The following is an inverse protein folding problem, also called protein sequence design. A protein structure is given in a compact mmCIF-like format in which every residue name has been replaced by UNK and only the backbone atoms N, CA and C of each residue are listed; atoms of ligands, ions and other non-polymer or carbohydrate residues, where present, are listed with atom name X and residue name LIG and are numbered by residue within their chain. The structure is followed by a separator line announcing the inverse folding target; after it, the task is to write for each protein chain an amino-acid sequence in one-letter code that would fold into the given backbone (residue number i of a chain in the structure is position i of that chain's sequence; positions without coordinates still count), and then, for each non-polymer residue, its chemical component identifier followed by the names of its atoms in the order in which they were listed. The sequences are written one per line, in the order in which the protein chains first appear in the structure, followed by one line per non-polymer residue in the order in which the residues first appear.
data_IF_188679393851
#
_entry.id   IF_188679393851
#
_cell.length_a   1.000
_cell.length_b   1.000
_cell.length_c   1.000
_cell.angle_alpha   90.00
_cell.angle_beta   90.00
_cell.angle_gamma   90.00
#
_symmetry.space_group_name_H-M   'P 1'
#
loop_
_entity.id
_entity.type
_entity.pdbx_description
1 polymer ?
#
# COMPACT_ATOMS: atom_id res chain seq x y z
N UNK A 1 -3.12 -17.87 1.18
CA UNK A 1 -3.34 -18.69 0.30
C UNK A 1 -3.83 -20.03 -0.20
N UNK A 2 -3.61 -20.77 0.89
CA UNK A 2 -3.86 -22.04 0.68
C UNK A 2 -5.81 -22.14 1.46
N UNK A 3 -6.17 -21.83 2.73
CA UNK A 3 -7.44 -21.85 2.78
C UNK A 3 -8.70 -21.08 1.79
N UNK A 4 -8.02 -20.39 0.78
CA UNK A 4 -8.32 -19.92 -0.27
C UNK A 4 -8.33 -21.05 -1.35
N UNK A 5 -7.13 -21.63 -1.96
CA UNK A 5 -7.16 -22.72 -2.64
C UNK A 5 -8.43 -23.59 -2.36
N UNK A 6 -8.50 -24.09 -0.93
CA UNK A 6 -9.47 -25.26 -0.09
C UNK A 6 -11.17 -25.10 -0.08
N UNK A 7 -11.32 -23.22 -0.27
CA UNK A 7 -12.55 -22.36 0.10
C UNK A 7 -13.26 -22.53 1.50
N UNK A 8 -11.86 -22.26 2.00
CA UNK A 8 -12.80 -22.14 3.41
C UNK A 8 -12.81 -20.82 3.78
N UNK A 9 -12.06 -19.82 2.69
CA UNK A 9 -12.13 -18.10 2.46
C UNK A 9 -12.60 -18.03 1.00
N UNK A 10 -13.49 -17.09 0.83
CA UNK A 10 -14.05 -16.72 -0.38
C UNK A 10 -12.84 -15.59 -0.92
N UNK A 11 -12.01 -15.14 -0.19
CA UNK A 11 -11.09 -13.90 -0.66
C UNK A 11 -9.59 -14.32 -0.15
N UNK A 12 -8.96 -14.10 -0.55
CA UNK A 12 -7.61 -14.21 -0.86
C UNK A 12 -7.01 -13.14 0.52
N UNK A 13 -8.05 -12.67 1.53
CA UNK A 13 -7.13 -11.00 2.16
C UNK A 13 -7.64 -11.79 3.71
N UNK A 14 -7.10 -10.90 4.19
CA UNK A 14 -7.15 -10.54 5.94
C UNK A 14 -7.26 -8.98 6.51
N UNK A 15 -8.25 -8.86 7.56
CA UNK A 15 -8.60 -7.48 7.94
C UNK A 15 -8.21 -7.91 9.37
N UNK A 16 -6.77 -7.39 9.62
CA UNK A 16 -6.17 -7.42 10.78
C UNK A 16 -6.26 -6.18 12.17
N UNK A 17 -7.46 -6.28 13.27
CA UNK A 17 -7.37 -5.43 13.97
C UNK A 17 -6.82 -5.79 15.64
N UNK A 18 -5.81 -5.03 16.03
CA UNK A 18 -5.04 -5.22 17.71
C UNK A 18 -5.05 -3.90 17.86
N UNK A 19 -4.70 -3.73 19.40
CA UNK A 19 -4.07 -2.39 20.06
C UNK A 19 -2.79 -3.02 19.54
N UNK A 20 -1.93 -1.82 20.21
CA UNK A 20 -0.55 -1.69 19.69
C UNK A 20 0.22 -2.61 21.06
N UNK A 21 1.20 -3.01 20.47
CA UNK A 21 1.84 -3.94 21.49
C UNK A 21 2.01 -5.13 21.57
N UNK A 22 0.55 -5.97 21.39
CA UNK A 22 -0.14 -7.07 21.64
C UNK A 22 0.64 -7.87 20.78
N UNK A 23 1.29 -7.44 19.21
CA UNK A 23 2.07 -8.24 18.85
C UNK A 23 1.79 -8.59 17.24
N UNK A 24 0.78 -7.83 16.63
CA UNK A 24 0.24 -7.65 15.54
C UNK A 24 1.54 -8.01 14.10
N UNK A 25 2.59 -6.96 14.37
CA UNK A 25 3.49 -6.80 12.84
C UNK A 25 4.35 -7.97 13.49
N UNK A 26 4.53 -8.96 14.82
CA UNK A 26 4.84 -10.07 14.76
C UNK A 26 4.23 -11.26 13.93
N UNK A 27 2.27 -11.61 14.11
CA UNK A 27 2.06 -12.21 13.40
C UNK A 27 1.91 -12.16 12.22
N UNK A 28 1.71 -10.85 11.52
CA UNK A 28 2.23 -10.53 10.24
C UNK A 28 3.32 -10.82 9.41
N UNK A 29 4.67 -10.83 10.16
CA UNK A 29 5.97 -11.16 9.60
C UNK A 29 5.73 -12.75 9.51
N UNK A 30 5.45 -13.74 10.35
CA UNK A 30 5.36 -15.33 10.55
C UNK A 30 4.16 -15.65 9.51
N UNK A 31 3.40 -14.35 9.06
CA UNK A 31 2.84 -15.02 8.02
C UNK A 31 3.40 -15.00 6.65
N UNK A 32 3.76 -13.64 6.46
CA UNK A 32 4.73 -13.24 5.24
C UNK A 32 6.24 -14.24 4.89
N UNK A 33 6.59 -14.83 6.39
CA UNK A 33 7.39 -15.88 5.90
C UNK A 33 6.77 -17.46 5.71
N UNK A 34 5.32 -17.58 5.71
CA UNK A 34 4.80 -19.00 5.63
C UNK A 34 4.64 -18.56 3.78
N UNK A 35 4.36 -17.56 3.79
CA UNK A 35 4.51 -17.15 2.18
C UNK A 35 5.40 -17.06 1.12
N UNK A 36 6.75 -16.74 1.84
CA UNK A 36 8.05 -17.19 1.25
C UNK A 36 8.39 -18.52 1.23
N UNK A 37 8.39 -19.25 2.46
CA UNK A 37 7.95 -20.74 2.45
C UNK A 37 7.47 -21.53 1.36
N UNK A 38 6.17 -20.89 0.92
CA UNK A 38 5.47 -21.22 -0.58
C UNK A 38 5.77 -20.87 -1.90
N UNK A 39 6.86 -19.53 -1.99
CA UNK A 39 7.75 -19.43 -3.09
C UNK A 39 6.49 -18.13 -3.79
N UNK A 40 5.86 -17.40 -2.62
CA UNK A 40 5.20 -16.37 -2.85
C UNK A 40 5.78 -15.20 -2.50
N UNK A 41 5.97 -13.81 -3.12
CA UNK A 41 6.71 -12.99 -2.93
C UNK A 41 6.07 -11.67 -1.83
N UNK A 42 6.65 -11.57 -0.97
CA UNK A 42 5.84 -10.65 0.31
C UNK A 42 5.88 -9.20 -0.80
N UNK A 43 4.79 -8.12 -0.27
CA UNK A 43 5.24 -6.79 -0.83
C UNK A 43 4.78 -6.51 0.04
N UNK A 44 5.41 -5.61 0.73
CA UNK A 44 5.17 -4.10 1.50
C UNK A 44 4.99 -2.80 1.35
N UNK A 45 4.37 -2.29 0.68
CA UNK A 45 4.14 -0.64 0.11
C UNK A 45 3.95 0.49 0.90
N UNK A 46 5.02 0.64 1.40
CA UNK A 46 5.47 1.89 2.61
C UNK A 46 5.16 0.59 3.99
N UNK A 47 6.51 1.24 4.63
CA UNK A 47 6.91 0.64 6.10
C UNK A 47 7.34 2.08 6.54
N UNK A 48 6.30 2.28 7.31
CA UNK A 48 6.15 4.01 7.85
C UNK A 48 7.28 3.73 8.79
N UNK A 49 6.89 2.61 9.90
CA UNK A 49 8.31 2.40 11.24
C UNK A 49 9.48 1.70 10.95
N UNK A 50 9.65 1.30 9.74
CA UNK A 50 10.53 0.31 9.96
C UNK A 50 10.69 -1.00 9.86
N UNK A 51 9.40 -1.36 10.54
CA UNK A 51 9.00 -3.26 11.20
C UNK A 51 9.42 -4.30 10.01
N UNK A 52 9.58 -4.03 8.95
CA UNK A 52 9.38 -5.06 8.14
C UNK A 52 10.93 -4.98 7.19
N UNK A 53 11.97 -4.18 7.44
CA UNK A 53 13.26 -4.25 6.57
C UNK A 53 13.71 -5.37 7.36
N UNK A 54 13.87 -5.32 8.40
CA UNK A 54 14.70 -7.01 9.00
C UNK A 54 14.34 -7.73 8.53
N UNK A 55 12.94 -8.19 8.39
CA UNK A 55 12.49 -9.43 7.69
C UNK A 55 13.09 -9.23 6.52
N UNK A 56 12.78 -8.15 5.56
CA UNK A 56 12.91 -8.21 4.10
C UNK A 56 14.49 -8.60 3.93
N UNK A 57 15.21 -8.43 4.66
CA UNK A 57 17.07 -8.26 4.38
C UNK A 57 17.05 -10.00 4.80
N UNK A 58 16.97 -10.63 5.91
CA UNK A 58 16.98 -11.40 6.34
C UNK A 58 16.55 -12.68 5.30
N UNK A 59 15.37 -12.60 4.83
CA UNK A 59 15.01 -13.28 3.79
C UNK A 59 15.82 -13.53 1.86
N UNK A 60 16.60 -12.72 1.99
CA UNK A 60 16.63 -11.67 0.88
C UNK A 60 16.25 -11.15 0.13
N UNK A 61 15.16 -10.27 0.57
CA UNK A 61 14.44 -9.28 -0.70
C UNK A 61 15.27 -7.97 -0.45
N UNK A 62 14.04 -7.51 -1.65
CA UNK A 62 15.10 -5.98 -1.59
C UNK A 62 13.93 -5.20 -0.37
N UNK A 63 14.99 -4.65 0.43
CA UNK A 63 14.88 -2.92 0.30
C UNK A 63 14.76 -2.10 -0.06
N UNK A 64 13.78 -1.05 -0.50
CA UNK A 64 13.94 0.30 -1.15
C UNK A 64 13.50 1.42 0.10
N UNK A 65 14.22 2.34 -0.03
CA UNK A 65 14.38 3.28 1.66
C UNK A 65 14.44 4.66 0.73
N UNK A 66 13.24 5.10 0.58
CA UNK A 66 12.49 6.69 0.50
C UNK A 66 12.42 7.48 1.81
N UNK A 67 12.79 9.10 1.34
CA UNK A 67 12.92 10.19 2.25
C UNK A 67 14.08 10.83 1.59
N UNK A 68 14.34 11.62 3.03
CA UNK A 68 15.39 12.47 3.03
C UNK A 68 16.55 12.05 2.84
N UNK A 69 17.54 12.42 1.80
CA UNK A 69 18.53 11.70 1.67
C UNK A 69 18.75 10.59 1.02
N UNK A 70 17.67 9.93 0.94
CA UNK A 70 17.61 8.39 0.39
C UNK A 70 16.82 8.98 -1.24
N UNK A 71 16.36 7.45 -1.76
CA UNK A 71 15.53 6.87 -3.14
C UNK A 71 14.61 8.48 -3.00
N UNK A 72 14.71 8.45 -4.87
CA UNK A 72 13.43 9.63 -5.16
C UNK A 72 12.52 8.36 -6.25
N UNK A 73 11.33 8.65 -6.05
CA UNK A 73 10.16 7.73 -6.41
C UNK A 73 9.07 8.72 -7.53
N UNK A 74 9.18 8.45 -8.58
CA UNK A 74 8.20 9.04 -9.64
C UNK A 74 6.97 8.85 -10.11
N UNK A 75 6.13 9.68 -9.64
CA UNK A 75 5.03 9.33 -9.29
C UNK A 75 4.34 8.90 -10.79
N UNK A 76 4.88 9.70 -11.70
CA UNK A 76 4.23 9.14 -13.11
C UNK A 76 4.66 7.99 -13.71
N UNK A 77 5.85 7.31 -12.72
CA UNK A 77 6.71 5.64 -12.92
C UNK A 77 5.60 4.83 -12.74
N UNK A 78 4.75 4.10 -13.77
CA UNK A 78 3.84 3.17 -13.13
C UNK A 78 4.24 1.87 -12.78
N UNK A 79 5.90 1.68 -12.71
CA UNK A 79 7.02 0.81 -12.16
C UNK A 79 6.47 -0.55 -13.47
N UNK A 80 6.72 -1.83 -13.08
CA UNK A 80 7.21 -2.55 -13.94
C UNK A 80 6.36 -2.96 -14.66
N UNK A 81 5.09 -2.21 -14.55
CA UNK A 81 4.09 -2.15 -15.91
C UNK A 81 4.16 -1.55 -17.05
N UNK A 82 4.86 -0.23 -16.74
CA UNK A 82 5.10 0.86 -17.64
C UNK A 82 6.27 -0.12 -18.75
N UNK A 83 7.56 -0.93 -17.95
CA UNK A 83 8.35 -1.42 -18.30
C UNK A 83 8.26 -2.89 -18.97
N UNK A 84 6.66 -3.14 -18.92
CA UNK A 84 6.55 -4.35 -19.74
C UNK A 84 6.03 -3.81 -21.06
N UNK A 85 5.78 -3.12 -21.52
CA UNK A 85 5.28 -2.34 -22.39
C UNK A 85 6.35 -2.45 -23.88
N UNK A 86 7.30 -2.26 -23.52
CA UNK A 86 8.39 -2.58 -24.79
C UNK A 86 8.71 -3.83 -24.90
N UNK A 87 8.42 -5.11 -23.54
CA UNK A 87 8.56 -6.37 -23.79
C UNK A 87 7.33 -6.44 -24.66
N UNK A 88 6.43 -6.17 -24.93
CA UNK A 88 5.46 -7.07 -24.95
C UNK A 88 5.06 -6.66 -26.77
N UNK A 89 5.74 -5.15 -27.16
CA UNK A 89 5.74 -4.44 -28.10
C UNK A 89 6.71 -5.57 -29.30
N UNK A 90 7.70 -5.97 -28.31
CA UNK A 90 9.21 -6.79 -28.97
C UNK A 90 8.26 -7.94 -29.26
N UNK A 91 7.58 -8.64 -28.60
CA UNK A 91 6.79 -10.06 -28.17
C UNK A 91 5.87 -9.76 -29.74
N UNK A 92 4.96 -8.85 -30.01
CA UNK A 92 4.33 -8.76 -30.75
C UNK A 92 4.59 -8.91 -32.12
N UNK A 93 5.79 -8.10 -32.64
CA UNK A 93 6.55 -7.97 -33.84
C UNK A 93 6.75 -9.76 -34.23
N UNK A 94 7.07 -10.63 -33.33
CA UNK A 94 7.26 -11.61 -33.62
C UNK A 94 6.19 -13.01 -33.96
N UNK A 95 5.23 -11.69 -33.83
CA UNK A 95 3.46 -12.57 -34.02
C UNK A 95 2.88 -12.60 -35.67
N UNK A 96 1.99 -13.11 -36.08
CA UNK A 96 1.10 -12.77 -37.26
C UNK A 96 -0.40 -13.44 -37.45
N UNK A 97 -0.88 -13.07 -38.26
CA UNK A 97 -2.24 -13.55 -38.20
C UNK A 97 -3.32 -12.82 -36.83
N UNK A 98 -3.81 -13.85 -36.49
CA UNK A 98 -5.12 -14.01 -35.73
C UNK A 98 -4.06 -13.31 -34.73
N UNK A 99 -2.92 -13.96 -33.96
CA UNK A 99 -2.46 -13.91 -32.65
C UNK A 99 -2.00 -12.82 -32.73
N UNK A 100 -1.70 -12.27 -34.08
CA UNK A 100 -0.85 -10.54 -33.70
C UNK A 100 -2.31 -9.66 -33.33
N UNK A 101 -3.56 -9.76 -33.77
CA UNK A 101 -4.35 -9.00 -33.56
C UNK A 101 -5.28 -9.02 -32.30
N UNK A 102 -5.22 -10.25 -31.60
CA UNK A 102 -5.22 -10.46 -30.18
C UNK A 102 -4.58 -9.71 -29.37
N UNK A 103 -2.84 -9.84 -29.15
CA UNK A 103 -1.86 -8.76 -29.00
C UNK A 103 -2.18 -7.94 -28.71
N UNK A 104 -2.20 -6.95 -29.82
CA UNK A 104 -2.44 -5.94 -30.12
C UNK A 104 -3.23 -4.80 -29.20
N UNK A 105 -4.97 -6.19 -28.92
CA UNK A 105 -5.67 -5.24 -28.22
C UNK A 105 -5.18 -5.26 -26.56
N UNK A 106 -4.26 -6.79 -26.24
CA UNK A 106 -3.86 -6.90 -25.12
C UNK A 106 -2.85 -5.37 -24.63
N UNK A 107 -1.77 -5.25 -25.80
CA UNK A 107 -0.84 -3.98 -26.20
C UNK A 107 -1.48 -2.40 -25.36
N UNK A 108 -2.73 -2.18 -26.68
CA UNK A 108 -3.29 -1.10 -26.34
C UNK A 108 -4.41 -1.14 -24.72
N UNK A 109 -4.39 -2.14 -24.36
CA UNK A 109 -5.09 -2.18 -22.96
C UNK A 109 -4.41 -1.97 -21.92
N UNK A 110 -2.72 -2.60 -22.08
CA UNK A 110 -1.84 -2.10 -21.40
C UNK A 110 -1.61 -0.68 -21.12
N UNK A 111 -1.27 -0.13 -22.58
CA UNK A 111 -1.10 1.28 -22.73
C UNK A 111 -2.17 2.04 -21.95
N UNK A 112 -3.28 1.87 -22.47
CA UNK A 112 -4.75 2.62 -21.71
C UNK A 112 -4.44 2.26 -19.94
N UNK A 113 -4.19 1.05 -19.21
CA UNK A 113 -3.98 1.04 -18.38
C UNK A 113 -2.73 1.83 -17.27
N UNK A 114 -1.81 2.12 -18.00
CA UNK A 114 -0.58 2.56 -17.62
C UNK A 114 -0.90 4.12 -17.24
N UNK A 115 -1.54 4.79 -18.53
CA UNK A 115 -1.90 5.74 -18.64
C UNK A 115 -3.08 6.09 -17.31
N UNK A 116 -3.91 5.56 -17.53
CA UNK A 116 -4.96 5.47 -16.49
C UNK A 116 -4.45 5.60 -15.12
N UNK A 117 -3.19 4.84 -14.70
CA UNK A 117 -2.90 5.38 -13.31
C UNK A 117 -1.76 6.83 -13.76
N UNK A 118 -0.91 7.14 -14.76
CA UNK A 118 -0.32 8.17 -14.04
C UNK A 118 -1.39 8.90 -13.76
N UNK A 119 -2.60 9.22 -14.43
CA UNK A 119 -3.55 10.54 -14.87
C UNK A 119 -3.98 10.49 -13.17
N UNK A 120 -4.93 8.83 -12.53
CA UNK A 120 -5.32 9.00 -11.21
C UNK A 120 -3.85 9.37 -9.99
N UNK A 121 -3.03 9.38 -10.54
CA UNK A 121 -1.76 9.10 -9.41
C UNK A 121 -1.56 10.68 -8.95
N UNK A 122 -1.40 11.74 -10.40
CA UNK A 122 -1.66 13.21 -10.41
C UNK A 122 -2.25 13.66 -9.69
N UNK A 123 -3.87 13.10 -10.09
CA UNK A 123 -5.47 13.60 -9.80
C UNK A 123 -4.74 13.73 -8.32
N UNK A 124 -4.51 11.73 -7.66
CA UNK A 124 -4.21 12.19 -6.27
C UNK A 124 -3.25 13.03 -5.53
N UNK A 125 -2.35 13.14 -6.09
CA UNK A 125 -1.61 14.43 -5.65
C UNK A 125 -2.18 15.79 -5.51
N UNK A 126 -2.42 16.23 -6.48
CA UNK A 126 -3.01 17.24 -6.39
C UNK A 126 -4.42 17.52 -5.56
N UNK A 127 -5.28 16.32 -5.29
CA UNK A 127 -6.47 16.35 -4.17
C UNK A 127 -5.86 16.10 -2.70
N UNK A 128 -4.41 15.48 -2.55
CA UNK A 128 -3.84 15.88 -1.33
C UNK A 128 -3.21 16.84 -1.08
N UNK A 129 -3.25 17.74 -1.77
CA UNK A 129 -2.13 18.92 -1.80
C UNK A 129 -3.01 20.58 -1.40
N UNK A 130 -4.39 20.32 -2.25
CA UNK A 130 -5.57 20.76 -1.81
C UNK A 130 -6.35 20.90 -0.74
N UNK A 131 -6.27 19.59 -0.02
CA UNK A 131 -7.24 18.39 0.99
C UNK A 131 -8.56 19.05 0.07
N UNK A 132 -8.88 18.30 -0.83
CA UNK A 132 -9.92 18.73 -1.82
C UNK A 132 -9.99 18.10 -2.97
N UNK A 133 -11.24 18.06 -3.70
CA UNK A 133 -11.92 17.48 -5.04
C UNK A 133 -11.28 17.81 -6.47
N UNK A 134 -10.24 17.38 -7.24
CA UNK A 134 -10.03 17.97 -8.31
C UNK A 134 -10.92 17.37 -9.79
N UNK A 135 -11.26 19.09 -9.92
CA UNK A 135 -12.74 18.75 -11.28
C UNK A 135 -11.94 18.47 -12.29
N UNK A 136 -12.76 17.23 -12.73
CA UNK A 136 -13.23 16.84 -14.02
C UNK A 136 -12.31 16.93 -15.22
N UNK A 137 -12.58 18.19 -15.82
CA UNK A 137 -11.43 19.10 -16.70
C UNK A 137 -10.21 18.92 -16.55
N UNK A 138 -9.77 19.34 -14.93
CA UNK A 138 -8.29 19.42 -14.82
C UNK A 138 -8.22 18.05 -14.52
N UNK A 139 -8.40 16.68 -14.76
CA UNK A 139 -8.18 15.12 -14.45
C UNK A 139 -8.22 15.00 -16.48
N UNK A 140 -9.14 15.87 -17.17
CA UNK A 140 -9.22 15.47 -18.83
C UNK A 140 -7.59 16.40 -18.62
N UNK A 141 -7.12 17.43 -18.60
CA UNK A 141 -5.98 17.92 -19.22
C UNK A 141 -5.12 17.76 -18.86
N UNK A 142 -4.59 17.12 -17.19
CA UNK A 142 -3.84 16.04 -17.04
C UNK A 142 -3.58 14.66 -18.23
N UNK A 143 -4.76 14.06 -18.31
CA UNK A 143 -5.22 13.11 -19.43
C UNK A 143 -4.38 13.27 -20.91
N UNK A 144 -4.63 14.19 -21.71
CA UNK A 144 -4.03 15.17 -22.51
C UNK A 144 -3.02 15.49 -22.83
N UNK A 145 -2.72 16.25 -21.44
CA UNK A 145 -1.15 16.59 -21.40
C UNK A 145 0.15 15.10 -21.39
N UNK A 146 0.00 14.53 -20.75
CA UNK A 146 0.03 13.13 -20.53
C UNK A 146 0.19 12.05 -22.33
N UNK A 147 -0.90 12.19 -22.80
CA UNK A 147 -0.47 11.80 -23.95
C UNK A 147 -0.14 11.96 -24.95
N UNK A 148 0.41 14.03 -25.23
CA UNK A 148 0.68 14.45 -26.03
C UNK A 148 2.50 14.20 -25.95
N UNK A 149 2.48 14.06 -24.77
CA UNK A 149 4.04 13.93 -24.44
C UNK A 149 4.94 12.81 -24.83
N UNK A 150 3.59 11.60 -24.98
CA UNK A 150 4.46 9.95 -25.28
C UNK A 150 4.26 10.06 -26.82
N UNK A 151 3.19 11.08 -27.33
CA UNK A 151 3.08 11.19 -28.72
C UNK A 151 4.91 12.11 -30.02
N UNK A 152 4.98 12.63 -28.63
CA UNK A 152 6.54 13.56 -29.07
C UNK A 152 7.37 12.48 -29.46
N UNK A 153 6.90 11.14 -29.22
CA UNK A 153 8.62 10.42 -28.48
C UNK A 153 9.60 10.87 -27.86
N UNK A 154 9.27 11.35 -27.20
CA UNK A 154 10.63 12.11 -26.21
C UNK A 154 10.53 11.29 -24.55
N UNK A 155 9.51 10.46 -24.93
CA UNK A 155 9.07 9.48 -23.25
C UNK A 155 8.75 8.50 -23.21
N UNK A 156 9.38 7.29 -23.31
CA UNK A 156 8.85 5.83 -23.30
C UNK A 156 8.06 5.35 -22.00
N UNK A 157 7.20 4.08 -22.47
CA UNK A 157 6.81 3.45 -21.26
C UNK A 157 7.45 2.80 -20.06
N UNK A 158 8.54 2.66 -20.60
CA UNK A 158 9.73 2.19 -19.53
C UNK A 158 10.85 3.50 -19.31
N UNK A 159 10.70 4.91 -19.79
CA UNK A 159 11.44 6.24 -19.74
C UNK A 159 10.18 7.01 -19.47
N UNK A 160 8.80 7.26 -18.29
CA UNK A 160 7.82 8.13 -18.14
C UNK A 160 8.48 9.34 -18.00
N UNK A 161 7.50 10.42 -18.18
CA UNK A 161 7.93 12.02 -17.60
C UNK A 161 8.32 11.79 -16.46
N UNK A 162 8.31 13.22 -16.13
CA UNK A 162 8.85 13.63 -14.18
C UNK A 162 7.81 14.62 -14.42
N UNK A 163 7.24 15.38 -12.90
CA UNK A 163 6.02 15.84 -12.60
C UNK A 163 6.55 17.25 -12.83
N UNK A 164 7.72 18.04 -13.09
CA UNK A 164 8.47 18.96 -13.82
C UNK A 164 8.14 18.94 -15.30
N UNK A 165 8.54 17.80 -16.01
CA UNK A 165 8.22 17.70 -17.47
C UNK A 165 6.67 17.91 -17.86
N UNK A 166 5.50 17.45 -16.65
CA UNK A 166 4.29 17.46 -16.98
C UNK A 166 3.69 19.30 -16.38
N UNK A 167 4.65 19.71 -15.64
CA UNK A 167 3.94 20.98 -15.55
C UNK A 167 4.39 21.80 -16.61
N UNK A 168 5.80 21.60 -17.22
CA UNK A 168 6.48 22.49 -18.50
C UNK A 168 5.63 22.35 -19.37
N UNK A 169 4.90 21.07 -19.77
CA UNK A 169 3.66 21.03 -21.05
C UNK A 169 2.64 21.75 -21.02
N UNK A 170 2.14 21.47 -19.27
CA UNK A 170 0.90 22.36 -19.29
C UNK A 170 0.78 23.57 -19.40
N UNK A 171 1.91 24.25 -18.86
CA UNK A 171 2.05 25.72 -18.92
C UNK A 171 2.57 26.34 -19.85
N UNK A 172 3.31 24.97 -21.24
CA UNK A 172 3.17 25.60 -22.64
C UNK A 172 2.27 25.84 -23.38
N UNK A 173 0.81 24.79 -23.11
CA UNK A 173 -0.45 24.82 -23.59
C UNK A 173 -0.39 24.58 -24.78
N UNK A 174 -0.22 23.24 -25.92
CA UNK A 174 -0.28 23.19 -27.13
C UNK A 174 -1.66 23.05 -27.62
N UNK A 175 -1.88 23.41 -28.87
CA UNK A 175 -3.11 23.86 -29.37
C UNK A 175 -4.53 22.65 -29.13
N UNK A 176 -4.05 21.39 -28.64
CA UNK A 176 -4.98 20.84 -28.42
C UNK A 176 -5.31 20.63 -27.05
N UNK A 177 -4.64 20.78 -26.05
CA UNK A 177 -4.76 21.84 -24.20
C UNK A 177 -5.51 22.75 -25.07
N UNK A 178 -5.67 23.90 -25.06
CA UNK A 178 -5.74 24.75 -25.35
C UNK A 178 -7.71 24.43 -25.76
N UNK A 179 -7.66 24.06 -26.75
CA UNK A 179 -8.85 23.54 -27.40
C UNK A 179 -9.83 22.91 -26.68
N UNK A 180 -9.14 21.93 -25.57
CA UNK A 180 -10.31 20.87 -24.84
C UNK A 180 -10.05 21.96 -23.32
N UNK A 181 -9.21 23.13 -23.29
CA UNK A 181 -9.28 23.93 -22.10
C UNK A 181 -10.19 25.20 -22.11
N UNK A 182 -11.20 24.82 -23.89
CA UNK A 182 -11.64 26.08 -24.49
C UNK A 182 -11.27 27.20 -24.35
N UNK A 183 -9.84 28.10 -24.08
CA UNK A 183 -9.04 29.18 -23.91
C UNK A 183 -8.69 29.24 -25.41
N UNK A 184 -8.45 30.44 -26.14
CA UNK A 184 -8.63 30.89 -27.33
C UNK A 184 -7.32 31.98 -26.99
N UNK A 185 -6.73 32.47 -26.00
CA UNK A 185 -5.68 33.33 -25.90
C UNK A 185 -4.98 32.56 -24.61
N UNK A 186 -3.58 33.29 -24.98
CA UNK A 186 -2.81 32.97 -23.41
C UNK A 186 -3.04 33.35 -22.08
N UNK A 187 -3.33 34.53 -22.09
CA UNK A 187 -4.34 34.83 -20.62
C UNK A 187 -5.74 33.88 -20.62
N UNK A 188 -6.08 33.67 -21.45
CA UNK A 188 -7.09 32.47 -21.06
C UNK A 188 -6.93 31.21 -20.73
N UNK A 189 -5.85 30.89 -21.53
CA UNK A 189 -5.12 29.72 -21.10
C UNK A 189 -4.23 29.67 -19.70
N UNK A 190 -3.41 30.45 -19.35
CA UNK A 190 -2.61 30.44 -18.07
C UNK A 190 -3.91 31.07 -16.51
N UNK A 191 -5.36 31.82 -17.04
CA UNK A 191 -5.99 31.69 -16.39
C UNK A 191 -6.83 30.15 -15.83
N UNK A 192 -6.98 29.71 -17.04
CA UNK A 192 -7.39 28.07 -16.60
C UNK A 192 -6.79 27.40 -16.28
N UNK A 193 -5.19 27.07 -16.25
CA UNK A 193 -4.44 26.16 -15.59
C UNK A 193 -3.92 26.68 -14.49
N UNK A 194 -3.84 28.44 -14.33
CA UNK A 194 -3.07 28.63 -12.51
C UNK A 194 -3.48 27.89 -11.54
N UNK A 195 -4.83 27.36 -11.40
CA UNK A 195 -4.67 26.71 -9.50
C UNK A 195 -4.29 25.14 -9.63
N UNK A 196 -4.43 24.39 -11.12
CA UNK A 196 -3.26 23.17 -11.43
C UNK A 196 -1.88 23.58 -11.13
N UNK A 197 -1.57 24.59 -11.90
CA UNK A 197 0.13 24.26 -11.98
C UNK A 197 0.89 25.35 -10.60
N UNK A 198 -0.27 25.90 -9.24
CA UNK A 198 0.08 26.07 -8.54
C UNK A 198 0.25 25.19 -7.72
N UNK A 199 -0.60 24.11 -7.78
CA UNK A 199 -0.89 22.67 -7.14
C UNK A 199 0.29 21.71 -7.25
N UNK A 200 0.08 21.73 -8.41
CA UNK A 200 1.32 21.25 -8.87
C UNK A 200 2.79 21.32 -8.87
N UNK A 201 3.34 23.30 -8.58
CA UNK A 201 4.12 23.59 -7.97
C UNK A 201 4.62 23.56 -6.45
N UNK A 202 3.35 23.27 -6.01
CA UNK A 202 3.28 23.51 -4.48
C UNK A 202 3.86 22.15 -4.34
N UNK A 203 3.36 21.15 -5.06
CA UNK A 203 3.64 19.69 -4.61
C UNK A 203 5.57 19.45 -4.59
N UNK A 204 5.88 20.33 -5.66
CA UNK A 204 7.43 19.82 -5.99
C UNK A 204 8.31 21.08 -5.32
N UNK A 205 7.74 22.24 -4.65
CA UNK A 205 8.44 23.17 -4.17
C UNK A 205 8.27 22.29 -2.18
N UNK A 206 7.77 22.13 -1.81
CA UNK A 206 6.89 21.08 -0.78
C UNK A 206 7.86 20.07 -0.28
N UNK A 207 7.97 19.68 0.89
CA UNK A 207 8.67 18.23 1.40
C UNK A 207 8.41 17.15 0.30
N UNK A 208 7.41 16.80 0.18
CA UNK A 208 7.43 15.78 -0.94
C UNK A 208 8.02 15.78 -2.14
N UNK A 209 8.26 17.31 -2.50
CA UNK A 209 9.13 17.27 -3.94
C UNK A 209 10.24 16.58 -3.79
N UNK A 210 10.88 16.89 -2.67
CA UNK A 210 12.74 16.18 -2.88
C UNK A 210 12.28 14.49 -3.10
N UNK A 211 11.10 13.89 -3.17
CA UNK A 211 10.69 12.14 -2.93
C UNK A 211 10.38 12.24 -4.53
N UNK A 212 9.81 13.15 -4.97
CA UNK A 212 8.96 13.26 -6.51
C UNK A 212 9.67 13.82 -7.52
N UNK A 213 11.02 14.72 -7.24
CA UNK A 213 11.88 15.61 -8.41
C UNK A 213 12.21 14.56 -9.18
N UNK A 214 12.22 13.55 -9.23
CA UNK A 214 13.31 13.06 -10.41
C UNK A 214 12.59 11.64 -10.77
N UNK A 215 13.43 10.93 -11.34
CA UNK A 215 13.44 9.57 -11.84
C UNK A 215 12.98 8.78 -10.55
N UNK A 216 12.51 7.38 -10.65
CA UNK A 216 12.36 6.64 -9.88
C UNK A 216 13.91 5.51 -9.67
N UNK A 217 14.60 5.94 -9.05
CA UNK A 217 15.88 5.46 -8.56
C UNK A 217 16.29 4.05 -8.26
N UNK A 218 15.51 3.15 -7.44
CA UNK A 218 15.45 1.49 -7.50
C UNK A 218 14.17 1.53 -7.41
N UNK A 219 13.38 0.71 -8.72
CA UNK A 219 12.49 0.37 -9.18
C UNK A 219 11.96 -1.53 -8.55
N UNK A 220 10.92 -1.54 -8.24
CA UNK A 220 10.91 -2.78 -7.39
C UNK A 220 10.83 -4.07 -8.83
N UNK A 221 11.63 -4.35 -7.69
CA UNK A 221 12.17 -6.00 -8.42
C UNK A 221 10.99 -7.46 -8.58
N UNK A 222 10.05 -7.02 -9.46
CA UNK A 222 9.33 -8.27 -9.32
C UNK A 222 9.89 -9.90 -8.90
N UNK A 223 11.30 -9.91 -9.33
CA UNK A 223 11.82 -11.39 -9.29
C UNK A 223 12.65 -11.64 -7.75
N UNK A 224 12.59 -10.49 -7.21
CA UNK A 224 13.02 -10.39 -5.41
C UNK A 224 12.13 -11.50 -5.15
N UNK A 225 12.74 -12.00 -3.86
CA UNK A 225 12.31 -13.11 -2.85
C UNK A 225 10.94 -12.20 -1.65
N UNK A 226 10.96 -11.07 -1.51
CA UNK A 226 10.51 -10.18 -0.94
C UNK A 226 10.79 -8.91 -1.00
N UNK A 227 9.45 -7.84 -1.12
CA UNK A 227 9.96 -6.53 -1.29
C UNK A 227 9.41 -5.53 0.30
N UNK A 228 10.30 -4.62 0.28
CA UNK A 228 9.75 -3.83 1.31
C UNK A 228 10.17 -2.31 1.33
N UNK A 229 9.15 -1.30 0.77
CA UNK A 229 9.50 -0.09 0.63
C UNK A 229 9.51 0.82 2.16
N UNK A 230 10.34 1.04 2.24
CA UNK A 230 10.55 1.62 3.78
C UNK A 230 10.52 3.33 3.89
N UNK A 231 9.76 3.71 4.10
CA UNK A 231 9.30 5.51 4.21
C UNK A 231 9.74 6.03 5.77
N UNK A 232 10.39 5.03 6.58
CA UNK A 232 10.66 5.26 8.06
C UNK A 232 11.19 6.49 8.33
N UNK A 233 11.90 7.19 7.01
CA UNK A 233 13.12 8.02 7.02
C UNK A 233 12.09 9.69 7.05
N UNK A 234 10.85 10.01 6.27
CA UNK A 234 9.93 10.75 6.38
C UNK A 234 9.64 11.20 7.57
N UNK A 235 9.77 12.51 7.75
CA UNK A 235 9.55 13.14 9.21
C UNK A 235 7.89 12.76 9.40
N UNK A 236 7.81 12.42 10.60
CA UNK A 236 6.29 12.58 11.58
C UNK A 236 5.50 13.60 11.39
N UNK A 237 6.03 14.43 11.23
CA UNK A 237 4.68 15.52 11.20
C UNK A 237 4.04 16.71 10.23
N UNK A 238 4.09 15.53 9.11
CA UNK A 238 3.38 15.65 7.32
C UNK A 238 2.54 14.08 7.39
N UNK A 239 1.61 14.32 7.56
CA UNK A 239 0.22 13.31 7.37
C UNK A 239 0.32 13.24 5.93
N UNK A 240 0.36 14.66 4.99
CA UNK A 240 0.08 14.66 3.58
C UNK A 240 1.45 14.16 2.72
N UNK A 241 2.53 14.16 3.38
CA UNK A 241 3.68 13.94 2.64
C UNK A 241 3.68 12.14 2.61
N UNK A 242 3.49 11.60 4.31
CA UNK A 242 3.11 10.53 3.99
C UNK A 242 1.95 9.32 3.30
N UNK A 243 1.24 10.43 2.89
CA UNK A 243 -0.20 9.62 2.89
C UNK A 243 0.17 10.02 0.70
N UNK A 244 1.12 10.86 0.77
CA UNK A 244 1.43 11.25 -1.01
C UNK A 244 2.80 9.82 -1.65
N UNK A 245 3.23 9.89 -0.42
CA UNK A 245 4.58 8.64 -0.60
C UNK A 245 3.86 7.54 -0.47
N UNK A 246 3.01 7.00 0.31
CA UNK A 246 2.29 5.83 0.75
C UNK A 246 1.51 5.12 -0.61
N UNK A 247 0.98 6.42 -1.15
CA UNK A 247 0.02 6.30 -2.70
C UNK A 247 0.90 6.14 -3.81
N UNK A 248 1.96 6.52 -4.14
CA UNK A 248 2.68 6.26 -4.87
C UNK A 248 3.53 4.71 -4.72
N UNK A 249 3.72 4.43 -3.64
CA UNK A 249 4.41 3.46 -3.22
C UNK A 249 3.42 1.77 -3.30
N UNK A 250 1.81 2.23 -3.35
CA UNK A 250 1.11 1.31 -3.75
C UNK A 250 0.77 1.02 -4.97
N UNK A 251 0.69 2.35 -5.33
CA UNK A 251 0.48 2.33 -7.19
C UNK A 251 1.52 1.23 -7.86
N UNK A 252 2.98 2.03 -7.72
CA UNK A 252 4.28 1.33 -7.92
C UNK A 252 4.10 -0.21 -7.70
N UNK A 253 3.39 -0.89 -6.24
CA UNK A 253 3.42 -2.10 -5.86
C UNK A 253 2.37 -3.29 -6.87
N UNK A 254 1.46 -2.44 -6.69
CA UNK A 254 0.07 -3.03 -7.44
C UNK A 254 0.72 -3.12 -8.83
N UNK A 255 0.86 -2.19 -9.64
CA UNK A 255 1.44 -2.33 -10.75
C UNK A 255 2.54 -3.11 -11.80
N UNK A 256 3.80 -3.61 -10.44
CA UNK A 256 4.35 -4.50 -10.45
C UNK A 256 3.78 -6.05 -10.25
N UNK A 257 2.84 -5.88 -9.34
CA UNK A 257 1.91 -7.24 -9.30
C UNK A 257 1.50 -7.54 -10.70
N UNK A 258 0.71 -6.06 -11.32
CA UNK A 258 -0.07 -6.73 -12.65
C UNK A 258 1.25 -7.27 -13.74
N UNK A 259 2.47 -6.41 -13.60
CA UNK A 259 3.25 -6.30 -14.60
C UNK A 259 3.95 -8.02 -14.94
N UNK A 260 3.88 -8.01 -13.49
CA UNK A 260 4.08 -9.84 -13.35
C UNK A 260 3.01 -11.30 -14.03
N UNK A 261 1.90 -10.76 -14.02
CA UNK A 261 0.59 -11.64 -14.47
C UNK A 261 0.27 -11.40 -16.00
N UNK A 262 1.01 -9.89 -16.32
CA UNK A 262 1.02 -9.79 -17.94
C UNK A 262 2.07 -10.90 -18.39
N UNK A 263 2.96 -10.74 -17.95
CA UNK A 263 4.01 -11.49 -18.71
C UNK A 263 3.86 -12.47 -18.37
N UNK A 264 3.15 -13.38 -17.23
CA UNK A 264 2.82 -15.06 -17.18
C UNK A 264 1.87 -15.32 -18.24
N UNK A 265 0.24 -14.05 -18.42
CA UNK A 265 -0.51 -14.94 -19.09
C UNK A 265 -0.16 -14.39 -20.54
N UNK A 266 1.05 -13.60 -20.99
CA UNK A 266 1.19 -13.62 -22.58
C UNK A 266 2.85 -14.77 -22.99
N UNK A 267 2.74 -15.47 -21.84
CA UNK A 267 3.59 -16.78 -21.86
C UNK A 267 5.58 -16.29 -21.53
N UNK A 268 5.61 -14.83 -21.27
CA UNK A 268 6.98 -14.12 -21.13
C UNK A 268 7.29 -14.33 -19.44
N UNK A 269 6.55 -14.78 -18.92
CA UNK A 269 7.44 -14.78 -17.35
C UNK A 269 6.93 -15.60 -16.83
N UNK A 270 6.83 -16.52 -15.51
CA UNK A 270 6.61 -17.14 -14.50
C UNK A 270 5.33 -16.69 -13.82
N UNK A 271 4.09 -17.73 -13.86
CA UNK A 271 2.98 -17.15 -13.03
C UNK A 271 3.62 -17.00 -11.29
N UNK A 272 3.43 -16.00 -10.63
CA UNK A 272 3.90 -15.40 -9.78
C UNK A 272 2.66 -15.51 -8.79
N UNK A 273 3.22 -15.65 -7.28
CA UNK A 273 2.04 -15.10 -6.09
C UNK A 273 2.60 -14.29 -5.48
N UNK A 274 1.81 -13.58 -5.10
CA UNK A 274 1.83 -12.08 -3.81
C UNK A 274 1.29 -12.04 -2.74
N UNK A 275 2.10 -11.49 -1.95
CA UNK A 275 1.21 -11.20 -0.75
C UNK A 275 1.81 -9.43 -0.40
N UNK A 276 0.63 -8.81 -0.85
CA UNK A 276 0.75 -7.40 -0.19
C UNK A 276 0.14 -7.10 1.50
N UNK A 277 1.36 -6.19 1.84
CA UNK A 277 0.99 -5.69 3.11
C UNK A 277 0.37 -4.30 3.18
N UNK A 278 -0.92 -3.62 4.09
CA UNK A 278 -0.73 -2.56 3.79
C UNK A 278 -0.73 -2.26 5.42
N UNK A 279 0.33 -1.52 5.87
CA UNK A 279 0.37 -1.48 7.49
C UNK A 279 -0.40 -0.17 7.26
N UNK A 280 -0.84 0.16 8.78
CA UNK A 280 -1.23 1.73 9.23
C UNK A 280 -2.05 2.71 8.22
N UNK A 281 -2.78 1.49 7.57
CA UNK A 281 -3.42 2.33 5.85
C UNK A 281 -4.55 3.16 6.77
N UNK A 282 -5.17 3.53 7.86
CA UNK A 282 -5.89 4.51 8.19
C UNK A 282 -4.96 5.87 7.59
N UNK A 283 -3.89 5.90 8.10
CA UNK A 283 -3.01 7.28 8.24
C UNK A 283 -3.41 7.98 6.94
N UNK A 284 -3.88 7.06 5.98
CA UNK A 284 -3.52 7.26 4.13
C UNK A 284 -5.08 7.81 4.04
N UNK A 285 -5.64 6.92 4.53
CA UNK A 285 -7.09 6.99 4.45
C UNK A 285 -7.65 8.46 5.20
N UNK A 286 -7.16 8.84 5.67
CA UNK A 286 -7.48 9.99 6.50
C UNK A 286 -6.78 11.23 5.72
N UNK A 287 -6.35 11.25 5.04
CA UNK A 287 -4.94 12.33 4.74
C UNK A 287 -5.97 13.26 3.79
N UNK A 288 -7.25 12.82 3.11
CA UNK A 288 -7.93 13.38 1.81
C UNK A 288 -8.85 12.45 1.46
N UNK A 289 -10.57 13.16 1.34
CA UNK A 289 -11.69 13.07 0.84
C UNK A 289 -11.13 12.15 -0.61
N UNK A 290 -12.32 10.69 -0.74
CA UNK A 290 -11.82 9.93 -1.77
C UNK A 290 -10.83 8.86 -2.71
N UNK A 291 -9.61 8.97 -1.49
CA UNK A 291 -8.62 8.01 -0.94
C UNK A 291 -9.41 7.06 -1.09
N UNK A 292 -10.39 6.65 -0.18
CA UNK A 292 -10.82 5.28 0.40
C UNK A 292 -11.30 4.19 -0.98
N UNK A 293 -12.26 5.17 -2.03
CA UNK A 293 -12.87 4.84 -3.10
C UNK A 293 -11.45 4.79 -4.31
N UNK A 294 -10.23 5.23 -4.23
CA UNK A 294 -9.54 4.87 -4.98
C UNK A 294 -8.53 3.22 -4.83
N UNK A 295 -8.45 3.21 -2.82
CA UNK A 295 -7.48 2.02 -2.34
C UNK A 295 -8.85 1.04 -2.53
N UNK A 296 -10.10 0.84 -2.51
CA UNK A 296 -11.33 -0.17 -2.47
C UNK A 296 -10.93 -0.35 -4.29
N UNK A 297 -10.94 0.13 -4.99
CA UNK A 297 -11.05 0.28 -6.63
C UNK A 297 -9.81 -1.17 -6.39
N UNK A 298 -8.02 -0.35 -6.27
CA UNK A 298 -7.27 -1.41 -5.93
C UNK A 298 -7.31 -2.74 -5.69
N UNK A 299 -8.08 -2.65 -4.59
CA UNK A 299 -8.42 -4.56 -3.75
C UNK A 299 -9.31 -5.07 -4.20
N UNK A 300 -10.19 -4.99 -5.10
CA UNK A 300 -11.26 -5.67 -5.60
C UNK A 300 -11.07 -6.58 -6.55
N UNK A 301 -9.68 -6.16 -7.11
CA UNK A 301 -9.28 -6.91 -7.88
C UNK A 301 -8.41 -8.63 -7.50
N UNK A 302 -7.97 -8.63 -6.11
CA UNK A 302 -7.35 -9.20 -5.75
C UNK A 302 -7.12 -10.92 -5.79
N UNK A 303 -8.38 -10.96 -5.36
CA UNK A 303 -9.52 -12.57 -6.03
C UNK A 303 -8.72 -12.81 -7.61
N UNK A 304 -8.72 -12.15 -8.32
CA UNK A 304 -9.02 -12.74 -9.91
C UNK A 304 -7.09 -12.71 -10.36
N UNK A 305 -6.00 -11.83 -9.52
CA UNK A 305 -5.02 -12.00 -9.49
C UNK A 305 -4.16 -12.62 -8.74
N UNK A 306 -4.55 -13.58 -7.83
CA UNK A 306 -3.83 -14.37 -7.00
C UNK A 306 -3.13 -13.67 -6.18
N UNK A 307 -3.51 -12.27 -5.22
CA UNK A 307 -2.86 -11.70 -4.47
C UNK A 307 -3.62 -11.92 -3.15
N UNK A 308 -2.84 -12.12 -2.18
CA UNK A 308 -3.17 -12.35 -0.66
C UNK A 308 -2.98 -10.48 0.01
N UNK A 309 -4.12 -10.36 0.35
CA UNK A 309 -4.24 -8.49 0.90
C UNK A 309 -4.36 -9.00 2.27
N UNK A 310 -3.52 -8.45 2.73
CA UNK A 310 -3.44 -8.00 4.30
C UNK A 310 -3.73 -6.66 4.79
N UNK A 311 -4.79 -6.29 5.29
CA UNK A 311 -4.91 -5.04 5.84
C UNK A 311 -4.84 -4.87 7.22
N UNK A 312 -4.56 -3.73 7.79
CA UNK A 312 -3.43 -3.75 9.02
C UNK A 312 -4.39 -2.18 9.76
N UNK A 313 -5.07 -2.04 10.85
CA UNK A 313 -5.41 -0.98 11.62
C UNK A 313 -5.30 -1.26 12.89
N UNK A 314 -5.44 0.06 14.13
CA UNK A 314 -5.24 -0.61 15.12
C UNK A 314 -6.77 -0.78 15.49
N UNK A 315 -7.96 -0.05 15.13
CA UNK A 315 -8.79 -0.40 15.83
C UNK A 315 -10.17 0.04 14.68
N UNK A 316 -11.75 -0.11 15.02
CA UNK A 316 -12.08 0.70 13.80
C UNK A 316 -12.60 1.87 14.10
N UNK A 317 -12.56 2.45 15.29
CA UNK A 317 -12.32 3.98 15.01
C UNK A 317 -11.74 4.87 14.35
N UNK A 318 -10.57 4.23 13.92
CA UNK A 318 -9.61 4.94 12.51
C UNK A 318 -10.24 4.77 11.33
N UNK A 319 -11.36 4.27 11.17
CA UNK A 319 -12.15 4.43 9.89
C UNK A 319 -13.05 5.56 10.17
N UNK A 320 -13.42 5.54 11.52
CA UNK A 320 -15.04 6.19 11.76
C UNK A 320 -14.35 7.65 11.78
N UNK A 321 -13.20 8.06 12.12
CA UNK A 321 -12.35 9.09 11.96
C UNK A 321 -12.36 9.85 10.43
N UNK A 322 -12.61 9.20 9.68
CA UNK A 322 -12.39 9.38 7.75
C UNK A 322 -13.06 10.66 8.24
N UNK A 323 -12.54 11.64 6.71
CA UNK A 323 -13.48 12.95 6.41
C UNK A 323 -14.96 12.63 6.42
N UNK A 324 -15.27 11.67 5.55
CA UNK A 324 -16.29 12.26 4.57
C UNK A 324 -17.20 10.96 5.48
N UNK A 325 -18.97 10.82 5.21
CA UNK A 325 -19.36 9.66 5.61
C UNK A 325 -19.34 8.54 4.53
N UNK A 326 -19.40 9.08 3.33
CA UNK A 326 -19.09 8.30 2.01
C UNK A 326 -18.23 7.55 2.52
N UNK A 327 -16.63 7.85 2.93
CA UNK A 327 -15.25 7.41 2.48
C UNK A 327 -15.74 6.67 4.24
N UNK A 328 -16.37 6.52 5.25
CA UNK A 328 -16.27 5.45 6.38
C UNK A 328 -16.86 4.58 6.25
N UNK A 329 -17.65 4.89 5.24
CA UNK A 329 -19.12 3.11 4.46
C UNK A 329 -18.40 2.82 4.06
N UNK A 330 -17.41 3.19 3.06
CA UNK A 330 -16.67 2.65 1.83
C UNK A 330 -15.64 1.18 2.78
N UNK A 331 -14.97 2.48 3.64
CA UNK A 331 -13.80 1.39 4.36
C UNK A 331 -14.54 0.58 5.56
N UNK A 332 -15.52 0.66 5.77
CA UNK A 332 -16.17 -0.59 7.31
C UNK A 332 -16.50 -1.31 5.78
N UNK A 333 -16.40 -1.17 4.89
CA UNK A 333 -16.37 -2.29 3.68
C UNK A 333 -15.54 -3.22 3.32
N UNK A 334 -13.95 -2.88 3.46
CA UNK A 334 -12.99 -3.70 3.88
C UNK A 334 -13.27 -4.61 4.84
N UNK A 335 -13.60 -4.68 5.78
CA UNK A 335 -14.20 -5.53 6.59
C UNK A 335 -15.05 -6.91 6.22
N UNK A 336 -15.94 -6.27 5.75
CA UNK A 336 -16.79 -6.70 5.35
C UNK A 336 -16.42 -7.61 4.10
N UNK A 337 -15.12 -7.21 3.47
CA UNK A 337 -14.69 -7.66 1.98
C UNK A 337 -13.78 -8.85 2.37
N UNK A 338 -13.42 -8.74 3.28
CA UNK A 338 -12.14 -9.78 4.19
C UNK A 338 -12.85 -11.02 3.75
N UNK A 339 -11.72 -12.06 3.27
CA UNK A 339 -11.91 -13.32 3.37
C UNK A 339 -12.04 -13.52 4.41
N UNK A 340 -11.28 -13.46 5.51
CA UNK A 340 -11.28 -13.05 7.45
C UNK A 340 -10.82 -12.09 7.80
N UNK A 341 -11.16 -12.42 9.01
CA UNK A 341 -10.71 -11.11 9.94
C UNK A 341 -10.41 -10.97 11.28
N UNK A 342 -8.75 -10.99 11.59
CA UNK A 342 -8.24 -11.19 12.51
C UNK A 342 -8.05 -10.22 13.95
N UNK A 343 -8.51 -10.96 14.69
CA UNK A 343 -8.83 -9.44 16.00
C UNK A 343 -7.39 -10.27 17.27
N UNK A 344 -7.10 -9.09 17.69
CA UNK A 344 -6.15 -9.19 18.94
C UNK A 344 -6.58 -8.60 20.21
N UNK A 345 -6.46 -8.50 21.22
CA UNK A 345 -6.51 -7.73 22.34
C UNK A 345 -7.69 -6.89 21.25
N UNK A 346 -9.21 -6.28 22.01
CA UNK A 346 -9.83 -4.92 21.47
C UNK A 346 -10.60 -4.67 22.91
N UNK A 347 -10.84 -3.82 23.22
CA UNK A 347 -11.81 -3.47 24.13
C UNK A 347 -13.57 -3.58 23.45
N UNK A 348 -14.02 -3.84 25.07
CA UNK A 348 -15.76 -4.40 24.56
C UNK A 348 -16.58 -3.56 23.61
N UNK A 349 -15.90 -1.84 23.76
CA UNK A 349 -16.86 -0.69 23.00
C UNK A 349 -16.42 -1.27 21.18
N UNK A 350 -15.24 -1.53 21.07
CA UNK A 350 -14.64 -1.90 19.54
C UNK A 350 -15.49 -3.10 18.88
N UNK A 351 -15.49 -4.15 19.87
CA UNK A 351 -16.38 -5.41 19.32
C UNK A 351 -17.58 -5.50 19.23
N UNK A 352 -18.08 -4.44 19.90
CA UNK A 352 -19.73 -3.78 19.96
C UNK A 352 -19.94 -3.48 18.48
N UNK A 353 -19.29 -2.49 17.61
CA UNK A 353 -18.51 -1.68 16.63
C UNK A 353 -18.97 -2.98 15.73
N UNK A 354 -17.88 -3.90 15.82
CA UNK A 354 -17.95 -4.88 14.59
C UNK A 354 -18.88 -5.80 15.36
N UNK A 355 -19.72 -6.17 16.22
CA UNK A 355 -20.82 -7.06 15.94
C UNK A 355 -21.92 -6.98 14.74
N UNK A 356 -21.71 -5.63 14.47
CA UNK A 356 -22.94 -5.84 13.13
C UNK A 356 -22.17 -6.25 11.93
N UNK A 357 -21.19 -6.45 12.09
CA UNK A 357 -20.05 -6.80 10.44
C UNK A 357 -19.80 -8.35 10.81
N UNK A 358 -19.11 -8.66 12.13
CA UNK A 358 -18.98 -10.40 12.61
C UNK A 358 -19.74 -10.19 13.60
N UNK A 359 -20.20 -11.84 13.57
CA UNK A 359 -20.92 -12.26 14.59
C UNK A 359 -19.56 -12.73 15.80
N UNK A 360 -19.47 -12.51 17.13
CA UNK A 360 -18.89 -13.08 18.21
C UNK A 360 -19.55 -13.72 19.01
N UNK A 361 -19.53 -15.07 19.54
CA UNK A 361 -20.23 -15.40 20.71
C UNK A 361 -19.50 -14.92 22.06
N UNK A 362 -20.41 -15.08 22.66
CA UNK A 362 -19.66 -14.21 24.13
C UNK A 362 -18.49 -14.98 24.79
N UNK A 363 -18.46 -16.10 24.41
CA UNK A 363 -16.87 -16.48 25.02
C UNK A 363 -15.56 -16.12 24.20
N UNK A 364 -15.69 -15.65 22.94
CA UNK A 364 -14.93 -15.04 22.10
C UNK A 364 -15.11 -13.65 22.32
N UNK A 365 -15.75 -12.78 22.61
CA UNK A 365 -15.93 -11.15 22.82
C UNK A 365 -15.04 -11.65 24.77
N UNK A 366 -15.26 -12.27 25.30
CA UNK A 366 -14.92 -12.18 26.88
C UNK A 366 -13.45 -12.96 26.59
N UNK A 367 -12.91 -13.69 25.87
CA UNK A 367 -11.29 -13.98 25.41
C UNK A 367 -10.40 -12.93 24.67
N UNK A 368 -11.51 -12.29 23.85
CA UNK A 368 -10.78 -11.32 22.97
C UNK A 368 -10.55 -9.89 24.16
N UNK A 369 -11.54 -9.62 24.90
CA UNK A 369 -11.64 -8.43 25.80
C UNK A 369 -10.52 -8.67 26.68
N UNK A 370 -10.42 -10.09 27.17
CA UNK A 370 -9.55 -10.18 28.50
C UNK A 370 -8.06 -9.66 27.73
N UNK A 371 -7.98 -10.26 26.73
CA UNK A 371 -6.31 -9.53 26.06
C UNK A 371 -6.04 -8.27 26.00
N UNK A 372 -6.92 -7.83 26.06
CA UNK A 372 -7.03 -6.29 25.85
C UNK A 372 -5.87 -5.56 27.05
N UNK A 373 -6.22 -6.29 27.96
CA UNK A 373 -6.24 -5.95 29.47
C UNK A 373 -4.41 -5.85 29.39
N UNK A 374 -3.97 -4.54 29.88
CA UNK A 374 -2.35 -4.30 30.26
C UNK A 374 -1.83 -5.46 31.09
N UNK A 375 -0.32 -5.65 31.00
CA UNK A 375 0.26 -6.40 32.31
C UNK A 375 -0.34 -5.90 33.33
N UNK A 376 -0.71 -6.98 34.54
CA UNK A 376 -0.87 -6.62 36.23
C UNK A 376 0.39 -5.93 36.72
N UNK A 377 0.36 -5.24 37.72
CA UNK A 377 1.19 -4.33 38.36
C UNK A 377 2.16 -5.67 39.04
N UNK A 378 3.16 -6.05 38.87
CA UNK A 378 4.07 -6.64 39.51
C UNK A 378 4.05 -6.78 41.18
N UNK A 379 3.73 -7.15 42.06
CA UNK A 379 3.79 -7.44 43.43
C UNK A 379 5.31 -7.53 43.70
N UNK A 380 6.35 -7.86 43.11
CA UNK A 380 7.68 -8.71 43.31
C UNK A 380 9.15 -7.50 43.06
N UNK A 381 10.08 -7.32 43.78
CA UNK A 381 10.93 -6.26 43.58
C UNK A 381 11.96 -6.52 43.11
N UNK A 382 12.01 -7.97 42.34
CA UNK A 382 12.83 -7.87 41.27
C UNK A 382 12.86 -7.08 40.16
N UNK A 383 13.97 -6.22 40.16
CA UNK A 383 14.22 -5.35 38.99
C UNK A 383 14.62 -5.77 37.94
N UNK A 384 13.80 -5.68 36.63
CA UNK A 384 13.86 -6.20 35.53
C UNK A 384 13.63 -7.00 34.56
N UNK A 385 12.61 -7.95 34.90
CA UNK A 385 11.96 -8.63 33.92
C UNK A 385 10.23 -7.44 34.07
N UNK A 386 10.04 -7.05 32.52
CA UNK A 386 8.83 -6.31 32.31
C UNK A 386 7.71 -7.29 32.18
N UNK A 387 6.80 -7.06 32.88
CA UNK A 387 5.70 -7.40 32.32
C UNK A 387 5.18 -7.85 31.35
N UNK A 388 4.83 -8.80 30.65
CA UNK A 388 4.06 -9.48 29.54
C UNK A 388 2.68 -9.18 29.07
N UNK A 389 1.88 -8.16 28.91
CA UNK A 389 0.71 -7.44 28.56
C UNK A 389 0.02 -9.55 28.25
N UNK A 390 -1.32 -10.18 28.76
CA UNK A 390 -1.79 -11.41 28.52
C UNK A 390 -2.35 -11.57 27.67
N UNK A 391 -2.50 -10.86 26.55
CA UNK A 391 -3.52 -10.94 25.31
C UNK A 391 -1.94 -10.93 24.51
N UNK A 392 -0.50 -10.84 24.67
CA UNK A 392 0.44 -10.72 23.82
C UNK A 392 0.35 -11.97 22.78
N UNK A 393 0.52 -11.75 21.47
CA UNK A 393 0.94 -12.80 20.51
C UNK A 393 -0.31 -13.93 20.70
N UNK A 394 -1.99 -13.21 21.08
CA UNK A 394 -3.27 -13.91 20.80
C UNK A 394 -3.85 -13.23 20.34
N UNK A 395 -4.54 -13.90 19.51
CA UNK A 395 -5.74 -13.66 17.89
C UNK A 395 -6.72 -14.69 17.94
N UNK A 396 -7.70 -13.99 17.18
CA UNK A 396 -8.99 -14.55 17.01
C UNK A 396 -9.41 -14.66 15.66
N UNK A 397 -9.07 -16.00 15.01
CA UNK A 397 -9.52 -15.86 13.38
C UNK A 397 -11.08 -16.26 13.04
N UNK A 398 -11.35 -15.39 12.47
CA UNK A 398 -12.55 -15.69 11.91
C UNK A 398 -12.60 -15.73 10.43
N UNK A 399 -13.09 -16.91 9.98
CA UNK A 399 -12.70 -17.32 8.42
C UNK A 399 -13.81 -16.81 7.65
N UNK A 400 -15.20 -16.62 8.67
CA UNK A 400 -16.39 -16.22 8.24
C UNK A 400 -17.32 -15.19 8.93
N UNK A 401 -17.79 -14.80 8.63
CA UNK A 401 -19.25 -13.98 8.94
C UNK A 401 -20.53 -14.32 9.23
N UNK A 402 -20.70 -15.71 9.09
CA UNK A 402 -22.04 -15.98 9.58
C UNK A 402 -22.20 -16.83 11.15
N UNK A 403 -21.65 -16.59 11.72
CA UNK A 403 -21.58 -16.82 12.93
C UNK A 403 -20.63 -18.31 13.73
N UNK A 404 -20.55 -18.73 12.44
CA UNK A 404 -19.27 -19.91 12.80
C UNK A 404 -18.26 -19.60 13.82
N UNK A 405 -17.71 -20.92 15.13
CA UNK A 405 -16.66 -20.32 15.95
C UNK A 405 -15.08 -19.81 15.27
N UNK A 406 -14.78 -18.97 15.79
CA UNK A 406 -13.48 -18.42 15.44
C UNK A 406 -12.68 -19.39 15.92
N UNK A 407 -11.10 -19.37 15.57
CA UNK A 407 -9.99 -20.13 15.90
C UNK A 407 -8.91 -19.44 16.86
N UNK A 408 -8.83 -19.39 17.68
CA UNK A 408 -8.03 -18.96 18.75
C UNK A 408 -6.76 -19.17 18.75
N UNK A 409 -5.47 -18.49 18.19
CA UNK A 409 -4.10 -18.83 18.25
C UNK A 409 -3.31 -18.25 19.04
N UNK A 410 -2.47 -18.61 19.42
CA UNK A 410 -1.23 -18.18 19.86
C UNK A 410 -0.09 -18.08 19.09
N UNK A 411 0.78 -17.02 18.83
CA UNK A 411 1.70 -16.68 18.01
C UNK A 411 3.09 -17.10 18.77
N UNK A 412 3.90 -18.39 18.72
CA UNK A 412 4.83 -19.24 18.86
C UNK A 412 6.19 -18.52 18.12
N UNK A 413 7.51 -18.11 19.10
CA UNK A 413 8.29 -17.64 18.00
C UNK A 413 9.25 -19.06 17.93
N UNK A 414 10.14 -19.56 17.03
CA UNK A 414 10.99 -20.62 16.97
C UNK A 414 12.21 -19.85 17.59
N UNK A 415 12.88 -21.14 17.75
CA UNK A 415 14.34 -20.65 18.41
C UNK A 415 15.17 -19.96 17.65
N UNK A 416 15.35 -20.01 15.94
CA UNK A 416 16.00 -19.40 15.12
C UNK A 416 15.54 -17.72 14.64
N UNK A 417 13.83 -17.95 14.90
CA UNK A 417 13.31 -16.60 14.61
C UNK A 417 14.23 -15.01 15.93
N UNK A 418 14.13 -15.81 17.19
CA UNK A 418 14.81 -15.64 18.29
C UNK A 418 16.13 -15.04 17.81
N UNK A 419 16.98 -15.98 17.89
CA UNK A 419 18.26 -16.24 17.31
C UNK A 419 18.88 -14.97 16.39
N UNK A 420 18.02 -14.82 15.75
CA UNK A 420 17.98 -14.12 14.26
C UNK A 420 17.35 -12.54 14.32
N UNK A 421 16.90 -12.07 15.14
CA UNK A 421 16.34 -11.52 15.65
C UNK A 421 14.73 -10.63 15.21
N UNK A 422 14.07 -11.89 14.36
CA UNK A 422 13.12 -11.14 12.76
C UNK A 422 11.87 -10.59 13.73
N UNK A 423 11.44 -10.43 14.67
CA UNK A 423 10.53 -9.92 15.38
C UNK A 423 11.03 -8.86 15.81
N UNK A 424 12.46 -8.55 16.42
CA UNK A 424 12.18 -7.30 17.12
C UNK A 424 12.22 -5.78 16.83
N UNK A 425 11.25 -5.01 17.12
CA UNK A 425 11.02 -3.36 16.62
C UNK A 425 11.65 -2.64 17.36
N UNK A 426 11.68 -2.84 18.71
CA UNK A 426 12.15 -1.79 19.55
C UNK A 426 13.65 -1.50 20.08
N UNK A 427 14.80 -1.57 19.17
CA UNK A 427 16.13 -1.45 19.45
C UNK A 427 16.23 -0.21 20.36
N UNK A 428 15.22 1.23 20.05
CA UNK A 428 15.53 2.11 20.91
C UNK A 428 15.68 2.32 22.15
N UNK A 429 15.00 1.27 22.99
CA UNK A 429 14.44 1.28 24.37
C UNK A 429 15.11 -0.11 25.12
N UNK A 430 16.12 -0.71 24.32
CA UNK A 430 16.75 -1.97 24.94
C UNK A 430 18.27 -1.41 25.63
N UNK A 431 18.88 0.30 25.32
CA UNK A 431 19.58 0.69 26.54
C UNK A 431 19.16 1.36 27.96
N UNK A 432 17.79 1.62 27.71
CA UNK A 432 17.03 1.96 29.27
C UNK A 432 16.59 0.75 29.90
N UNK A 433 17.44 -0.26 30.11
CA UNK A 433 17.17 -1.44 30.77
C UNK A 433 18.37 -2.07 30.80
N UNK A 434 19.27 -2.04 30.63
CA UNK A 434 20.87 -2.17 30.41
C UNK A 434 21.92 -1.50 31.11
N UNK A 435 21.74 -0.57 31.71
CA UNK A 435 22.40 0.07 32.07
C UNK A 435 21.91 0.38 33.58
N UNK A 436 21.28 -0.31 34.36
CA UNK A 436 20.83 -0.75 35.38
C UNK A 436 22.44 -1.55 36.36
N UNK A 437 23.49 -2.44 35.39
CA UNK A 437 24.31 -3.08 36.16
C UNK A 437 25.62 -2.54 36.34
N UNK A 438 25.68 -1.42 36.03
CA UNK A 438 26.94 -0.39 36.35
C UNK A 438 27.33 0.55 37.67
N UNK A 439 27.07 -0.34 39.07
CA UNK A 439 27.94 0.40 40.27
C UNK A 439 27.35 -0.16 41.44
N UNK A 440 28.12 -0.83 42.09
CA UNK A 440 28.52 -1.27 43.33
C UNK A 440 30.32 -1.35 43.22
#
# INVERSE_FOLDING_TARGET
MSWFREGIIANPSAFILSLPGLGKSTLIRKMLMGHVAQGHVPIIAGDIKGEYVGFTEQVGGQVITLGHGHGTLNPLDAGALGSVVPILEKHRATLSGHEAQEFDALLERTKEQVHGRQVTMVTALVGLGRKGVVADWESMLISVALREMYDTGRFTWDNPPILQDLIDHLEAGGDTLRAKGRARSDEQWNQRIDELALSLNALMDGAVGRIFAGKTTTPINVNATAVCVDVSAIDSGDDAVKAAVMISCWSAAFGSIEASHLLADAGLGRQRYFAATLDEMWQILSAAPGLVSRIDTLTRTNRTTGLALYQITHTSKDMEALPTEEDRKTAMGFIERAGMVITGGLPVEELDKLTGKLSFSPAEAEMITSWSKGAPPKRSRTRGAKATPPGRGRFMIKPSKDGSPGIPVQTVLFPTEIEYELHDTNKRFEGFFTEGEVSV
#
